data_IF_318854769809
#
_entry.id   IF_318854769809
#
_cell.length_a   1.000
_cell.length_b   1.000
_cell.length_c   1.000
_cell.angle_alpha   90.00
_cell.angle_beta   90.00
_cell.angle_gamma   90.00
#
_symmetry.space_group_name_H-M   'P 1'
#
loop_
_entity.id
_entity.type
_entity.pdbx_description
1 polymer ?
#
# COMPACT_ATOMS: atom_id res chain seq x y z
N UNK A 1 -46.63 16.92 8.07
CA UNK A 1 -45.43 16.98 9.02
C UNK A 1 -44.94 15.93 9.01
N UNK A 2 -43.55 15.35 8.34
CA UNK A 2 -43.43 14.15 7.85
C UNK A 2 -42.04 14.30 7.04
N UNK A 3 -41.20 15.52 7.63
CA UNK A 3 -39.97 16.06 7.26
C UNK A 3 -38.74 16.54 8.15
N UNK A 4 -39.01 15.52 9.40
CA UNK A 4 -37.41 15.72 10.12
C UNK A 4 -37.28 14.72 10.86
N UNK A 5 -36.90 13.85 10.41
CA UNK A 5 -37.13 12.14 10.87
C UNK A 5 -35.32 12.11 10.23
N UNK A 6 -34.74 12.27 9.26
CA UNK A 6 -33.68 11.94 8.66
C UNK A 6 -32.73 12.79 8.33
N UNK A 7 -32.77 13.54 9.22
CA UNK A 7 -31.61 14.75 9.49
C UNK A 7 -30.47 14.48 10.83
N UNK A 8 -31.40 13.16 11.76
CA UNK A 8 -30.52 13.32 12.79
C UNK A 8 -29.42 11.72 12.65
N UNK A 9 -29.70 10.83 11.75
CA UNK A 9 -28.16 9.93 11.10
C UNK A 9 -27.00 10.34 10.22
N UNK A 10 -27.60 11.76 10.37
CA UNK A 10 -25.84 12.59 9.31
C UNK A 10 -25.11 13.22 9.83
N UNK A 11 -24.93 12.38 11.34
CA UNK A 11 -23.99 13.44 12.62
C UNK A 11 -23.33 12.58 13.32
N UNK A 12 -23.46 11.16 12.96
CA UNK A 12 -22.61 10.23 13.69
C UNK A 12 -21.54 9.74 13.22
N UNK A 13 -20.11 10.74 13.63
CA UNK A 13 -18.47 10.15 13.36
C UNK A 13 -18.49 8.86 12.85
N UNK A 14 -18.59 8.21 11.81
CA UNK A 14 -18.69 6.70 11.48
C UNK A 14 -16.78 6.44 11.64
N UNK A 15 -16.62 5.97 13.11
CA UNK A 15 -15.41 5.47 13.29
C UNK A 15 -14.99 4.34 12.72
N UNK A 16 -15.79 3.37 12.03
CA UNK A 16 -15.28 2.50 11.33
C UNK A 16 -13.60 2.82 10.57
N UNK A 17 -13.44 3.28 9.99
CA UNK A 17 -12.26 3.67 9.02
C UNK A 17 -11.01 4.08 10.00
N UNK A 18 -11.43 4.49 10.98
CA UNK A 18 -10.14 4.70 12.06
C UNK A 18 -9.72 3.59 12.84
N UNK A 19 -11.11 2.47 12.95
CA UNK A 19 -10.51 0.69 13.30
C UNK A 19 -10.10 0.45 12.52
N UNK A 20 -10.15 0.23 11.46
CA UNK A 20 -9.67 -0.13 10.04
C UNK A 20 -8.16 -0.21 9.91
N UNK A 21 -8.02 1.41 10.27
CA UNK A 21 -6.35 2.09 10.02
C UNK A 21 -5.55 1.44 11.06
N UNK A 22 -6.02 0.98 11.86
CA UNK A 22 -5.35 0.70 12.83
C UNK A 22 -4.94 -1.05 13.07
N UNK A 23 -5.97 -1.57 12.39
CA UNK A 23 -5.22 -2.85 11.77
C UNK A 23 -4.50 -2.83 10.62
N UNK A 24 -4.50 -1.70 10.04
CA UNK A 24 -3.49 -1.39 8.76
C UNK A 24 -1.75 -1.10 9.36
N UNK A 25 -2.26 -0.18 10.65
CA UNK A 25 -0.87 0.07 11.30
C UNK A 25 -0.43 -1.46 11.62
N UNK A 26 -1.06 -2.19 12.16
CA UNK A 26 -0.68 -3.50 13.07
C UNK A 26 0.29 -4.55 12.01
N UNK A 27 -0.28 -4.29 10.92
CA UNK A 27 0.57 -5.49 9.89
C UNK A 27 1.44 -5.20 8.88
N UNK A 28 1.44 -3.51 8.53
CA UNK A 28 2.00 -2.62 7.93
C UNK A 28 3.81 -2.49 8.78
N UNK A 29 3.14 -2.44 10.19
CA UNK A 29 4.05 -2.24 11.08
C UNK A 29 4.78 -3.50 11.27
N UNK A 30 4.41 -4.69 11.16
CA UNK A 30 4.89 -5.88 10.86
C UNK A 30 5.96 -6.16 9.24
N UNK A 31 5.71 -5.83 8.43
CA UNK A 31 5.76 -5.58 6.86
C UNK A 31 7.05 -4.70 6.93
N UNK A 32 6.48 -3.56 7.33
CA UNK A 32 8.00 -2.69 7.63
C UNK A 32 9.07 -3.10 8.28
N UNK A 33 8.98 -3.82 9.26
CA UNK A 33 10.12 -4.11 10.42
C UNK A 33 10.69 -5.51 9.98
N UNK A 34 10.29 -6.51 8.96
CA UNK A 34 11.37 -7.34 8.21
C UNK A 34 12.04 -6.75 8.14
N UNK A 35 12.32 -5.91 6.99
CA UNK A 35 13.29 -5.50 6.14
C UNK A 35 14.63 -4.93 7.29
N UNK A 36 13.91 -4.43 8.62
CA UNK A 36 14.78 -4.17 9.79
C UNK A 36 15.44 -5.22 10.30
N UNK A 37 15.05 -6.41 10.53
CA UNK A 37 15.42 -7.51 11.41
C UNK A 37 17.19 -8.01 10.28
N UNK A 38 16.34 -7.82 9.04
CA UNK A 38 17.55 -8.89 8.17
C UNK A 38 19.17 -8.51 8.88
N UNK A 39 19.60 -7.17 8.99
CA UNK A 39 21.27 -6.69 9.54
C UNK A 39 21.61 -7.97 10.56
N UNK A 40 20.55 -8.08 11.52
CA UNK A 40 20.81 -8.49 12.83
C UNK A 40 20.85 -9.98 12.41
N UNK A 41 19.91 -10.73 11.76
CA UNK A 41 20.12 -12.05 11.31
C UNK A 41 20.95 -12.07 10.78
N UNK A 42 21.92 -11.88 9.95
CA UNK A 42 23.15 -11.54 9.26
C UNK A 42 24.54 -11.91 10.33
N UNK A 43 24.24 -10.92 11.62
CA UNK A 43 25.25 -10.49 12.63
C UNK A 43 25.28 -11.77 13.97
N UNK A 44 23.90 -11.95 13.84
CA UNK A 44 23.56 -12.86 15.09
C UNK A 44 23.34 -14.42 14.96
N UNK A 45 22.62 -14.68 13.46
CA UNK A 45 22.17 -16.29 12.92
C UNK A 45 23.03 -16.70 12.34
N UNK A 46 24.49 -16.02 11.53
CA UNK A 46 24.86 -16.03 10.67
C UNK A 46 23.94 -15.70 8.94
N UNK A 47 23.14 -15.59 8.60
CA UNK A 47 22.44 -15.95 7.30
C UNK A 47 23.38 -14.86 6.54
N UNK A 48 23.72 -15.93 5.13
CA UNK A 48 24.18 -14.92 4.42
C UNK A 48 22.86 -14.06 3.89
N UNK A 49 23.55 -12.91 2.81
CA UNK A 49 23.19 -11.82 2.30
C UNK A 49 22.03 -12.23 0.99
N UNK A 50 21.61 -13.57 0.16
CA UNK A 50 21.21 -14.66 -0.34
C UNK A 50 19.76 -14.87 0.46
N UNK A 51 20.40 -15.75 1.64
CA UNK A 51 19.23 -16.04 2.59
C UNK A 51 18.39 -15.20 3.09
N UNK A 52 18.85 -13.60 3.64
CA UNK A 52 18.25 -12.87 4.20
C UNK A 52 17.23 -11.68 2.90
N UNK A 53 17.90 -11.98 1.92
CA UNK A 53 17.06 -11.23 0.73
C UNK A 53 16.19 -12.27 0.41
N UNK A 54 16.24 -13.47 0.36
CA UNK A 54 14.96 -14.74 0.08
C UNK A 54 14.13 -14.59 1.43
N UNK A 55 13.70 -14.22 2.15
CA UNK A 55 12.84 -13.57 3.27
C UNK A 55 11.59 -12.73 2.80
N UNK A 56 12.67 -11.87 2.44
CA UNK A 56 11.49 -10.55 2.08
C UNK A 56 11.02 -11.09 0.46
N UNK A 57 11.71 -11.38 -0.45
CA UNK A 57 10.78 -11.68 -1.14
C UNK A 57 9.50 -13.16 -1.03
N UNK A 58 10.57 -14.15 0.04
CA UNK A 58 9.12 -14.98 -0.09
C UNK A 58 7.88 -14.34 0.79
N UNK A 59 8.28 -13.77 1.90
CA UNK A 59 7.22 -13.21 2.36
C UNK A 59 6.20 -12.34 1.50
N UNK A 60 6.75 -11.61 0.71
CA UNK A 60 5.99 -10.25 -0.53
C UNK A 60 5.32 -10.71 -1.24
N UNK A 61 5.56 -12.49 -1.91
CA UNK A 61 5.24 -13.05 -2.99
C UNK A 61 4.11 -13.97 -2.06
N UNK A 62 4.07 -14.32 -0.96
CA UNK A 62 3.23 -15.06 -0.27
C UNK A 62 2.14 -14.28 -0.22
N UNK A 63 2.41 -12.59 -0.06
CA UNK A 63 1.24 -11.81 -0.06
C UNK A 63 0.80 -11.31 -1.26
N UNK A 64 1.75 -11.24 -2.15
CA UNK A 64 0.96 -10.85 -3.38
C UNK A 64 0.00 -11.90 -4.10
N UNK A 65 0.45 -12.77 -3.84
CA UNK A 65 -0.54 -13.81 -4.74
C UNK A 65 -1.80 -14.34 -3.61
N UNK A 66 -1.50 -14.25 -2.75
CA UNK A 66 -2.87 -14.65 -1.58
C UNK A 66 -4.15 -13.92 -1.67
N UNK A 67 -3.47 -12.27 -1.69
CA UNK A 67 -4.52 -10.80 -1.62
C UNK A 67 -5.29 -11.27 -2.63
N UNK A 68 -5.40 -11.58 -4.01
CA UNK A 68 -6.77 -11.48 -4.59
C UNK A 68 -7.33 -13.11 -4.17
N UNK A 69 -6.70 -13.53 -3.75
CA UNK A 69 -7.59 -15.12 -3.17
C UNK A 69 -8.83 -14.80 -2.02
N UNK A 70 -7.75 -13.78 -1.41
CA UNK A 70 -8.58 -13.56 -0.29
C UNK A 70 -10.06 -12.33 -0.73
N UNK A 71 -9.53 -11.84 -1.26
CA UNK A 71 -10.60 -10.39 -2.39
C UNK A 71 -11.53 -11.33 -2.53
N UNK A 72 -11.62 -12.51 -3.49
CA UNK A 72 -12.64 -13.37 -3.78
C UNK A 72 -13.66 -14.31 -3.04
N UNK A 73 -12.55 -14.11 -1.79
CA UNK A 73 -13.63 -15.32 -0.93
C UNK A 73 -14.75 -14.13 -0.27
N UNK A 74 -13.86 -12.82 0.27
CA UNK A 74 -14.49 -11.80 0.78
C UNK A 74 -15.79 -11.27 0.23
N UNK A 75 -15.85 -11.64 -1.68
CA UNK A 75 -17.38 -11.37 -2.22
C UNK A 75 -18.33 -12.19 -2.11
N UNK A 76 -17.74 -13.63 -2.14
CA UNK A 76 -18.58 -14.66 -2.40
C UNK A 76 -19.40 -14.66 -0.83
N UNK A 77 -18.62 -14.08 0.59
CA UNK A 77 -19.12 -13.91 1.55
C UNK A 77 -18.34 -13.36 2.52
N UNK A 78 -18.83 -12.30 2.95
CA UNK A 78 -18.44 -11.57 3.57
C UNK A 78 -17.49 -12.27 4.89
N UNK A 79 -16.10 -12.44 5.19
CA UNK A 79 -15.95 -12.33 6.76
C UNK A 79 -14.89 -12.01 7.24
N UNK A 80 -15.55 -10.67 8.29
CA UNK A 80 -14.84 -9.63 8.58
C UNK A 80 -13.56 -10.45 9.60
N UNK A 81 -13.68 -11.50 10.09
CA UNK A 81 -12.86 -12.64 11.35
C UNK A 81 -11.23 -12.30 10.68
N UNK A 82 -11.69 -12.53 9.49
CA UNK A 82 -10.41 -12.78 8.47
C UNK A 82 -8.90 -11.64 8.99
N UNK A 83 -9.61 -10.87 8.98
CA UNK A 83 -8.76 -9.53 9.79
C UNK A 83 -8.17 -9.83 10.68
N UNK A 84 -8.93 -10.24 11.72
CA UNK A 84 -8.60 -10.73 13.20
C UNK A 84 -7.21 -11.65 12.90
N UNK A 85 -7.46 -12.49 12.25
CA UNK A 85 -6.46 -13.70 12.03
C UNK A 85 -5.37 -13.29 11.31
N UNK A 86 -5.65 -12.38 10.20
CA UNK A 86 -4.37 -11.68 9.45
C UNK A 86 -3.64 -10.71 10.36
N UNK A 87 -4.15 -10.28 11.14
CA UNK A 87 -3.39 -9.38 12.19
C UNK A 87 -2.69 -10.06 13.09
N UNK A 88 -2.98 -10.92 13.75
CA UNK A 88 -2.50 -12.07 14.55
C UNK A 88 -1.00 -12.58 13.74
N UNK A 89 -1.40 -13.45 12.78
CA UNK A 89 -0.61 -14.01 11.76
C UNK A 89 0.76 -13.08 11.29
N UNK A 90 -0.10 -11.31 11.13
CA UNK A 90 1.31 -11.01 10.76
C UNK A 90 2.31 -10.85 11.61
N UNK A 91 1.83 -10.24 12.63
CA UNK A 91 2.52 -10.06 14.21
C UNK A 91 3.14 -11.51 14.68
N UNK A 92 2.67 -12.09 14.30
CA UNK A 92 3.31 -13.80 15.05
C UNK A 92 4.43 -13.91 14.10
N UNK A 93 4.11 -14.19 12.97
CA UNK A 93 5.28 -14.36 11.55
C UNK A 93 6.39 -13.45 11.84
N UNK A 94 6.46 -12.31 11.87
CA UNK A 94 7.42 -11.51 12.40
C UNK A 94 8.19 -11.87 14.17
N UNK A 95 7.06 -12.16 14.56
CA UNK A 95 7.75 -12.39 16.23
C UNK A 95 8.64 -13.89 16.33
N UNK A 96 7.66 -14.68 14.99
CA UNK A 96 9.17 -15.77 15.44
C UNK A 96 10.56 -15.70 14.50
N UNK A 97 10.41 -14.91 13.42
CA UNK A 97 12.01 -14.19 12.45
C UNK A 97 13.09 -14.14 13.29
N UNK A 98 12.53 -13.54 14.68
CA UNK A 98 13.93 -13.02 15.74
C UNK A 98 14.12 -14.42 16.30
N UNK A 99 13.22 -15.58 16.44
CA UNK A 99 13.24 -16.42 17.72
C UNK A 99 13.70 -17.77 16.94
N UNK A 100 13.36 -18.34 16.08
CA UNK A 100 14.27 -19.42 14.90
C UNK A 100 15.27 -19.12 14.53
N UNK A 101 15.62 -20.82 14.91
CA UNK A 101 17.34 -20.66 14.50
C UNK A 101 17.49 -21.61 13.34
N UNK A 102 16.46 -22.11 12.35
CA UNK A 102 16.71 -22.86 11.57
C UNK A 102 15.98 -21.95 10.63
N UNK A 103 16.77 -21.66 9.07
CA UNK A 103 16.75 -20.97 8.30
C UNK A 103 15.11 -21.36 7.39
N UNK A 104 14.54 -22.52 7.55
CA UNK A 104 13.46 -22.50 6.75
C UNK A 104 12.39 -22.44 7.80
N UNK A 105 12.66 -22.28 8.90
CA UNK A 105 11.41 -21.87 9.70
C UNK A 105 11.72 -20.52 9.40
N UNK A 106 12.34 -19.79 9.60
CA UNK A 106 12.64 -18.42 9.95
C UNK A 106 11.79 -18.23 8.11
N UNK A 107 12.09 -18.29 7.42
CA UNK A 107 11.67 -18.38 5.91
C UNK A 107 10.16 -18.73 5.92
N UNK A 108 9.24 -19.76 6.72
CA UNK A 108 7.81 -19.98 6.78
C UNK A 108 7.64 -18.87 7.96
N UNK A 109 8.40 -18.69 8.82
CA UNK A 109 7.55 -17.60 9.91
C UNK A 109 7.22 -16.06 8.75
N UNK A 110 8.09 -16.07 8.21
CA UNK A 110 8.29 -14.91 6.90
C UNK A 110 7.15 -14.57 6.12
N UNK A 111 6.74 -15.66 5.71
CA UNK A 111 5.55 -16.61 4.73
C UNK A 111 4.36 -16.12 5.49
N UNK A 112 4.30 -16.52 6.62
CA UNK A 112 3.15 -16.78 7.99
C UNK A 112 3.01 -14.94 8.38
N UNK A 113 3.90 -14.31 7.80
CA UNK A 113 3.89 -12.73 8.49
C UNK A 113 2.99 -12.08 7.10
N UNK A 114 3.44 -12.66 5.88
CA UNK A 114 3.01 -12.01 4.30
C UNK A 114 0.93 -12.33 4.45
N UNK A 115 1.11 -13.50 4.04
CA UNK A 115 -0.39 -14.11 4.11
C UNK A 115 -1.15 -13.36 5.46
N UNK A 116 -0.44 -12.90 7.00
CA UNK A 116 -1.53 -12.02 7.67
C UNK A 116 -1.55 -10.67 7.04
N UNK A 117 -1.14 -10.11 6.05
CA UNK A 117 -1.03 -8.58 5.77
C UNK A 117 -2.02 -9.05 4.09
N UNK A 118 -1.81 -10.32 3.48
CA UNK A 118 -2.93 -10.62 2.68
C UNK A 118 -4.51 -10.77 3.30
N UNK A 119 -4.31 -11.20 4.01
CA UNK A 119 -5.96 -11.21 4.94
C UNK A 119 -6.50 -10.35 5.12
N UNK A 120 -5.85 -9.57 5.65
CA UNK A 120 -6.12 -8.13 6.33
C UNK A 120 -6.63 -6.62 4.59
N UNK A 121 -5.59 -6.86 4.02
CA UNK A 121 -5.80 -5.71 2.96
C UNK A 121 -6.93 -5.62 2.17
N UNK A 122 -7.40 -6.75 1.49
CA UNK A 122 -8.51 -6.90 1.03
C UNK A 122 -9.86 -6.52 1.29
N UNK A 123 -10.12 -7.09 2.88
CA UNK A 123 -11.48 -7.02 3.60
C UNK A 123 -11.50 -5.70 4.19
N UNK A 124 -10.58 -5.11 4.68
CA UNK A 124 -10.45 -4.07 5.56
C UNK A 124 -10.39 -2.78 4.39
N UNK A 125 -9.99 -2.75 2.90
CA UNK A 125 -10.10 -1.66 1.93
C UNK A 125 -11.75 -2.17 1.15
N UNK A 126 -12.41 -3.17 1.67
CA UNK A 126 -13.81 -3.23 1.07
C UNK A 126 -14.51 -2.61 2.28
N UNK A 127 -14.36 -2.89 4.02
CA UNK A 127 -15.23 -2.37 4.57
C UNK A 127 -15.05 -0.80 4.54
N UNK A 128 -13.64 -0.37 4.43
CA UNK A 128 -13.23 1.22 4.29
C UNK A 128 -14.23 1.84 3.43
N UNK A 129 -13.94 1.34 1.56
CA UNK A 129 -14.95 2.09 1.03
C UNK A 129 -16.70 1.56 1.43
N UNK A 130 -17.01 0.29 1.88
CA UNK A 130 -18.18 0.76 2.58
C UNK A 130 -18.84 1.94 3.51
N UNK A 131 -17.82 1.80 4.11
CA UNK A 131 -17.91 3.15 5.38
C UNK A 131 -17.75 4.14 4.70
N UNK A 132 -16.62 4.51 3.79
CA UNK A 132 -16.95 5.69 3.38
C UNK A 132 -18.30 6.46 2.75
N UNK A 133 -19.73 5.48 2.32
CA UNK A 133 -20.86 6.50 1.87
C UNK A 133 -20.70 7.57 0.86
N UNK A 134 -20.83 8.47 1.21
CA UNK A 134 -20.65 9.15 -0.40
C UNK A 134 -19.42 9.77 -0.50
N UNK A 135 -18.52 10.13 0.50
CA UNK A 135 -16.98 9.92 0.78
C UNK A 135 -16.19 9.02 0.87
N UNK A 136 -16.05 8.03 -0.51
CA UNK A 136 -15.28 7.01 -0.37
C UNK A 136 -13.93 6.70 -0.19
N UNK A 137 -13.35 7.90 -1.06
CA UNK A 137 -11.84 8.84 -1.53
C UNK A 137 -11.11 9.27 -0.03
N UNK A 138 -12.30 9.47 1.10
CA UNK A 138 -11.83 10.10 2.62
C UNK A 138 -11.49 8.77 3.14
N UNK A 139 -12.55 8.19 3.30
CA UNK A 139 -12.54 6.66 4.09
C UNK A 139 -10.69 5.84 3.32
N UNK A 140 -10.86 5.59 2.07
CA UNK A 140 -9.68 4.84 1.86
C UNK A 140 -8.63 5.81 2.31
N UNK A 141 -8.32 7.11 2.19
CA UNK A 141 -7.19 7.80 2.78
C UNK A 141 -6.86 7.83 3.79
N UNK A 142 -8.01 7.67 4.92
CA UNK A 142 -7.65 7.02 6.22
C UNK A 142 -7.45 6.12 6.28
N UNK A 143 -7.94 4.60 5.90
CA UNK A 143 -7.16 3.52 5.71
C UNK A 143 -5.61 3.30 5.08
N UNK A 144 -5.90 3.94 4.48
CA UNK A 144 -4.20 4.28 3.69
C UNK A 144 -3.04 4.98 4.57
N UNK A 145 -3.43 5.87 5.60
CA UNK A 145 -2.56 6.59 6.44
C UNK A 145 -2.11 5.47 7.50
N UNK A 146 -2.98 4.49 7.65
CA UNK A 146 -2.48 3.39 8.56
C UNK A 146 -1.48 2.96 7.94
N UNK A 147 -1.34 2.16 6.62
CA UNK A 147 -0.04 1.73 6.02
C UNK A 147 1.23 2.73 6.45
N UNK A 148 0.79 3.52 5.83
CA UNK A 148 2.41 4.75 5.90
C UNK A 148 2.81 5.02 7.15
N UNK A 149 1.66 5.06 8.79
CA UNK A 149 2.28 4.94 9.79
C UNK A 149 2.83 3.42 10.16
N UNK A 150 2.49 2.48 9.83
CA UNK A 150 2.58 1.14 10.13
C UNK A 150 4.28 0.71 9.28
N UNK A 151 4.50 1.51 8.02
CA UNK A 151 5.88 1.15 7.28
C UNK A 151 6.65 2.01 8.13
N UNK A 152 6.18 3.27 8.64
CA UNK A 152 7.39 4.32 9.22
C UNK A 152 7.91 3.76 10.85
N UNK A 153 6.81 2.94 11.22
CA UNK A 153 6.93 2.70 12.77
C UNK A 153 7.82 1.05 13.13
N UNK A 154 7.23 0.77 11.54
CA UNK A 154 8.39 -0.99 11.79
C UNK A 154 9.56 -0.87 12.08
N UNK A 155 10.26 -0.34 11.12
CA UNK A 155 11.50 -0.17 11.37
C UNK A 155 12.19 0.21 12.82
N UNK A 156 11.59 1.42 13.31
CA UNK A 156 11.38 2.16 14.30
C UNK A 156 11.56 0.77 15.76
N UNK A 157 10.94 0.45 15.32
CA UNK A 157 10.20 -0.83 16.69
C UNK A 157 11.48 -2.09 16.57
N UNK A 158 11.34 -2.27 15.02
CA UNK A 158 12.24 -3.23 14.87
C UNK A 158 14.05 -3.17 15.60
N UNK A 159 14.54 -2.02 15.48
CA UNK A 159 15.47 -1.84 15.74
C UNK A 159 15.92 -1.44 16.99
N UNK A 160 14.64 -0.57 18.20
CA UNK A 160 15.03 -0.29 19.33
C UNK A 160 14.92 -2.04 19.91
N UNK A 161 13.92 -2.80 20.11
CA UNK A 161 13.62 -4.09 20.25
C UNK A 161 14.66 -4.86 20.30
N UNK A 162 15.36 -5.00 19.06
CA UNK A 162 16.34 -6.32 19.00
C UNK A 162 17.89 -5.24 19.70
N UNK A 163 17.87 -4.21 19.33
CA UNK A 163 19.11 -3.85 20.03
C UNK A 163 19.08 -3.85 21.61
N UNK A 164 17.69 -3.68 22.09
CA UNK A 164 17.52 -4.14 23.59
C UNK A 164 17.40 -5.52 24.49
N UNK A 165 17.14 -6.04 23.21
CA UNK A 165 16.72 -8.03 23.55
C UNK A 165 17.26 -9.13 23.06
N UNK A 166 17.74 -8.10 22.02
CA UNK A 166 18.48 -9.43 20.54
C UNK A 166 17.76 -10.04 20.00
N UNK A 167 17.59 -10.80 18.93
CA UNK A 167 16.89 -11.24 18.57
C UNK A 167 15.58 -11.60 18.75
N UNK A 168 15.09 -12.36 19.89
CA UNK A 168 13.92 -12.09 20.65
C UNK A 168 13.15 -10.81 20.92
N UNK A 169 13.60 -9.63 20.93
CA UNK A 169 12.96 -8.36 20.89
C UNK A 169 12.03 -8.34 20.08
N UNK A 170 12.25 -9.15 19.02
CA UNK A 170 10.93 -9.52 17.49
C UNK A 170 9.61 -9.74 18.66
N UNK A 171 9.43 -10.50 19.48
CA UNK A 171 8.39 -10.60 19.93
C UNK A 171 7.49 -9.52 20.52
N UNK A 172 8.07 -8.47 20.23
CA UNK A 172 7.22 -6.95 20.31
C UNK A 172 5.90 -7.20 19.42
N UNK A 173 6.16 -7.78 18.47
CA UNK A 173 4.75 -7.17 17.61
C UNK A 173 4.09 -8.24 17.92
N UNK A 174 4.23 -9.45 18.21
CA UNK A 174 2.87 -10.22 18.90
C UNK A 174 2.16 -9.42 19.65
N UNK A 175 3.20 -8.84 20.98
CA UNK A 175 2.42 -7.81 22.18
C UNK A 175 1.67 -6.86 20.98
N UNK A 176 2.04 -5.76 19.73
CA UNK A 176 1.65 -5.46 19.45
C UNK A 176 0.24 -5.38 18.38
N UNK A 177 0.71 -7.00 17.72
CA UNK A 177 -0.97 -7.25 16.97
C UNK A 177 -1.83 -7.85 17.64
N UNK A 178 -1.68 -9.28 18.57
CA UNK A 178 -2.70 -9.50 19.30
C UNK A 178 -3.06 -8.86 19.77
N UNK A 179 -3.47 -7.98 21.07
CA UNK A 179 -4.09 -7.24 21.37
C UNK A 179 -5.50 -6.44 20.37
N UNK A 180 -4.78 -6.22 18.90
CA UNK A 180 -5.74 -5.43 18.30
C UNK A 180 -6.20 -6.25 17.51
N UNK A 181 -5.57 -7.62 17.53
CA UNK A 181 -6.49 -8.99 16.82
C UNK A 181 -7.71 -9.12 17.27
N UNK A 182 -7.61 -9.42 18.92
CA UNK A 182 -8.77 -9.78 19.36
C UNK A 182 -9.93 -8.45 19.41
N UNK A 183 -9.48 -7.15 19.43
CA UNK A 183 -10.27 -6.09 19.08
C UNK A 183 -11.17 -6.62 17.55
N UNK A 184 -10.16 -6.51 16.76
CA UNK A 184 -11.36 -6.54 15.79
C UNK A 184 -12.01 -8.00 15.76
N UNK A 185 -11.51 -9.03 16.19
CA UNK A 185 -12.78 -10.06 16.78
C UNK A 185 -13.61 -9.75 17.18
N UNK A 186 -13.25 -9.88 18.75
CA UNK A 186 -14.91 -8.54 18.94
C UNK A 186 -15.59 -8.02 18.18
N UNK A 187 -15.20 -7.02 17.00
CA UNK A 187 -16.04 -6.38 16.21
C UNK A 187 -16.54 -6.68 14.74
N UNK A 188 -16.00 -8.16 14.82
CA UNK A 188 -16.05 -8.88 13.59
C UNK A 188 -18.03 -9.60 13.33
N UNK A 189 -18.54 -9.49 14.20
CA UNK A 189 -20.28 -9.31 13.87
C UNK A 189 -20.73 -7.72 13.70
N UNK A 190 -20.49 -6.81 14.47
CA UNK A 190 -20.54 -5.18 13.70
C UNK A 190 -20.02 -5.42 12.20
N UNK A 191 -19.19 -5.72 11.95
CA UNK A 191 -18.41 -5.43 10.60
C UNK A 191 -18.94 -6.66 9.79
N UNK A 192 -19.70 -7.42 9.98
CA UNK A 192 -20.49 -8.73 9.23
C UNK A 192 -21.86 -8.02 9.04
N UNK A 193 -22.37 -7.23 10.30
CA UNK A 193 -23.75 -6.74 10.08
C UNK A 193 -23.53 -5.20 9.14
N UNK A 194 -22.48 -4.84 9.34
CA UNK A 194 -22.23 -3.68 8.38
C UNK A 194 -21.96 -3.82 6.75
N UNK A 195 -20.81 -4.68 6.73
CA UNK A 195 -21.02 -5.70 5.22
C UNK A 195 -22.33 -6.17 4.49
N UNK A 196 -22.91 -6.87 5.35
CA UNK A 196 -24.08 -7.34 4.26
C UNK A 196 -25.19 -6.34 4.18
N UNK A 197 -25.34 -5.11 5.31
CA UNK A 197 -26.25 -3.58 4.70
C UNK A 197 -25.54 -2.88 3.86
N UNK A 198 -24.02 -2.71 3.94
CA UNK A 198 -23.48 -1.62 2.81
C UNK A 198 -23.65 -2.96 1.48
N UNK A 199 -23.32 -3.70 1.31
CA UNK A 199 -23.12 -4.51 0.28
C UNK A 199 -24.52 -5.08 -0.60
N UNK A 200 -25.65 -5.18 0.13
CA UNK A 200 -26.54 -5.57 -0.06
C UNK A 200 -27.97 -4.50 -0.66
N UNK A 201 -27.25 -3.06 0.02
CA UNK A 201 -28.61 -2.37 -0.32
C UNK A 201 -28.04 -0.85 -1.13
N UNK A 202 -26.51 -0.63 -0.94
CA UNK A 202 -26.17 0.80 -1.80
C UNK A 202 -25.10 0.40 -2.91
N UNK A 203 -24.44 -0.56 -2.61
CA UNK A 203 -23.43 -0.69 -3.88
C UNK A 203 -23.74 -1.33 -4.91
N UNK A 204 -24.85 -2.30 -5.14
CA UNK A 204 -24.92 -2.80 -6.78
C UNK A 204 -26.25 -2.74 -7.13
N UNK A 205 -26.98 -2.30 -6.91
CA UNK A 205 -28.51 -2.37 -7.20
C UNK A 205 -28.54 -1.38 -8.69
N UNK A 206 -28.25 -2.49 -9.76
CA UNK A 206 -28.24 -2.17 -11.06
C UNK A 206 -27.20 -1.71 -11.61
N UNK A 207 -25.89 -1.52 -10.34
CA UNK A 207 -24.91 -1.31 -11.63
C UNK A 207 -23.93 -2.51 -11.81
N UNK A 208 -23.57 -2.86 -12.95
CA UNK A 208 -23.05 -4.51 -13.48
C UNK A 208 -21.63 -3.83 -13.51
N UNK A 209 -20.42 -4.86 -13.39
CA UNK A 209 -19.00 -4.72 -12.84
C UNK A 209 -18.53 -4.26 -14.19
N UNK A 210 -17.63 -3.71 -14.46
CA UNK A 210 -16.73 -3.04 -15.53
C UNK A 210 -15.66 -3.06 -15.45
N UNK A 211 -15.39 -4.48 -15.87
CA UNK A 211 -13.74 -5.14 -16.20
C UNK A 211 -13.32 -4.37 -16.62
N UNK A 212 -13.29 -3.95 -17.91
CA UNK A 212 -12.52 -2.92 -19.00
C UNK A 212 -12.12 -1.48 -18.51
N UNK A 213 -13.22 -0.86 -17.29
CA UNK A 213 -12.63 0.01 -16.86
C UNK A 213 -11.77 0.07 -15.36
N UNK A 214 -11.86 -0.98 -15.00
CA UNK A 214 -11.21 -1.87 -14.04
C UNK A 214 -9.90 -2.19 -14.36
N UNK A 215 -9.54 -2.86 -15.24
CA UNK A 215 -8.29 -3.08 -15.96
C UNK A 215 -7.10 -1.93 -16.12
N UNK A 216 -8.15 -0.47 -17.00
CA UNK A 216 -7.08 0.71 -17.01
C UNK A 216 -6.65 0.95 -15.72
N UNK A 217 -7.63 1.25 -15.17
CA UNK A 217 -7.07 1.23 -13.71
C UNK A 217 -5.78 0.58 -12.86
N UNK A 218 -6.59 -0.61 -12.84
CA UNK A 218 -5.19 -1.73 -12.26
C UNK A 218 -3.58 -1.25 -13.06
N UNK A 219 -3.99 -0.92 -14.06
CA UNK A 219 -2.72 -0.85 -15.25
C UNK A 219 -1.99 0.40 -14.73
N UNK A 220 -2.75 1.45 -14.50
CA UNK A 220 -2.02 2.79 -13.90
C UNK A 220 -1.29 2.36 -12.12
N UNK A 221 -2.03 1.66 -11.47
CA UNK A 221 -1.66 1.28 -10.47
C UNK A 221 -0.57 0.64 -10.20
N UNK A 222 -0.57 -0.59 -11.23
CA UNK A 222 0.72 -1.35 -11.82
C UNK A 222 1.74 -0.60 -11.84
N UNK A 223 1.58 0.57 -12.98
CA UNK A 223 2.74 1.50 -13.06
C UNK A 223 3.07 2.28 -11.72
N UNK A 224 2.35 2.61 -11.23
CA UNK A 224 2.27 3.27 -10.17
C UNK A 224 3.70 2.78 -9.14
N UNK A 225 3.28 1.20 -9.02
CA UNK A 225 3.88 0.84 -7.76
C UNK A 225 5.56 0.47 -8.85
N UNK A 226 5.72 -0.15 -9.70
CA UNK A 226 6.92 0.14 -10.41
C UNK A 226 7.75 1.29 -10.05
N UNK A 227 7.23 2.67 -10.49
CA UNK A 227 7.97 3.56 -10.59
C UNK A 227 8.08 4.28 -8.46
N UNK A 228 7.55 3.62 -7.50
CA UNK A 228 7.66 3.75 -6.31
C UNK A 228 8.54 3.00 -6.02
N UNK A 229 8.68 1.40 -6.31
CA UNK A 229 9.78 0.91 -6.16
C UNK A 229 10.91 1.13 -6.99
N UNK A 230 10.97 1.88 -8.05
CA UNK A 230 12.34 2.34 -8.22
C UNK A 230 12.93 3.36 -7.91
N UNK A 231 11.63 4.31 -7.49
CA UNK A 231 12.14 5.44 -6.58
C UNK A 231 13.24 5.36 -5.72
N UNK A 232 12.28 4.59 -4.50
CA UNK A 232 13.05 4.00 -3.49
C UNK A 232 14.29 3.36 -3.52
N UNK A 233 14.37 2.40 -4.46
CA UNK A 233 15.73 1.33 -4.87
C UNK A 233 16.70 2.66 -5.55
N UNK A 234 16.55 3.13 -6.70
CA UNK A 234 17.65 3.68 -7.30
C UNK A 234 17.98 5.26 -7.19
N UNK A 235 17.23 6.30 -6.57
CA UNK A 235 17.57 7.27 -5.90
C UNK A 235 19.03 7.33 -5.40
N UNK A 236 18.46 6.99 -3.81
CA UNK A 236 19.59 7.04 -3.29
C UNK A 236 20.98 6.43 -3.69
N UNK A 237 20.91 5.31 -4.58
CA UNK A 237 22.07 4.94 -5.30
C UNK A 237 22.89 6.10 -6.45
N UNK A 238 21.90 6.61 -7.00
CA UNK A 238 21.92 7.66 -8.30
C UNK A 238 22.74 8.93 -7.49
N UNK A 239 22.24 9.46 -6.39
CA UNK A 239 22.66 10.67 -5.57
C UNK A 239 24.10 10.32 -4.79
N UNK A 240 24.79 9.36 -4.76
CA UNK A 240 25.67 8.54 -4.16
C UNK A 240 27.02 8.63 -5.14
N UNK A 241 26.37 7.91 -6.50
CA UNK A 241 27.11 8.04 -7.85
C UNK A 241 27.48 8.74 -8.12
N UNK A 242 26.18 9.68 -8.26
CA UNK A 242 26.47 10.87 -9.32
C UNK A 242 27.11 11.92 -8.44
N UNK A 243 26.67 12.59 -7.67
CA UNK A 243 27.40 13.46 -6.57
C UNK A 243 27.99 13.41 -5.42
N UNK A 244 28.47 12.34 -5.53
CA UNK A 244 29.16 11.94 -4.60
C UNK A 244 28.75 12.30 -2.66
N UNK A 245 27.04 11.88 -2.84
CA UNK A 245 26.68 11.90 -1.61
C UNK A 245 27.15 11.19 -0.81
N UNK A 246 27.05 11.56 0.86
CA UNK A 246 27.55 10.33 1.76
C UNK A 246 26.47 9.21 1.60
N UNK A 247 26.64 7.92 1.99
CA UNK A 247 25.62 7.09 2.02
C UNK A 247 24.36 7.26 3.23
N UNK A 248 24.72 7.91 4.22
CA UNK A 248 23.95 8.28 5.30
C UNK A 248 23.03 9.43 4.64
N UNK A 249 23.52 10.28 4.07
CA UNK A 249 23.08 11.46 3.75
C UNK A 249 21.56 11.03 2.32
N UNK A 250 22.27 10.27 1.38
CA UNK A 250 21.43 9.60 0.35
C UNK A 250 20.51 8.52 0.90
N UNK A 251 20.82 7.66 2.10
CA UNK A 251 19.75 7.25 2.99
C UNK A 251 18.29 8.10 3.39
N UNK A 252 18.61 9.24 4.13
CA UNK A 252 17.27 10.17 4.46
C UNK A 252 16.35 11.00 3.40
N UNK A 253 16.80 10.94 1.88
CA UNK A 253 16.01 10.62 1.14
C UNK A 253 15.01 9.96 0.99
N UNK A 254 14.97 8.39 1.53
CA UNK A 254 13.66 7.55 1.70
C UNK A 254 12.84 8.20 3.17
N UNK A 255 13.50 8.95 4.28
CA UNK A 255 12.94 9.60 5.02
C UNK A 255 11.88 10.33 4.51
N UNK A 256 12.59 11.57 4.05
CA UNK A 256 11.90 12.40 3.05
C UNK A 256 10.89 11.81 2.59
N UNK A 257 11.20 11.07 1.40
CA UNK A 257 10.01 10.46 0.47
C UNK A 257 8.99 9.66 1.28
N UNK A 258 9.26 9.37 2.47
CA UNK A 258 8.32 8.59 3.77
C UNK A 258 7.15 10.00 3.99
N UNK A 259 7.82 10.70 4.75
CA UNK A 259 7.52 11.86 5.53
C UNK A 259 6.24 12.52 4.34
N UNK A 260 6.66 13.10 3.15
CA UNK A 260 5.95 13.30 2.42
C UNK A 260 4.79 12.58 1.44
N UNK A 261 5.40 11.74 1.56
CA UNK A 261 4.54 10.60 1.08
C UNK A 261 3.02 10.48 1.86
N UNK A 262 3.32 10.31 3.52
CA UNK A 262 2.79 10.04 4.35
C UNK A 262 1.23 11.15 4.73
N UNK A 263 1.83 12.48 4.31
CA UNK A 263 1.31 13.43 4.08
C UNK A 263 -0.07 13.97 2.96
N UNK A 264 0.61 13.49 2.07
CA UNK A 264 0.48 13.05 0.48
C UNK A 264 -0.94 12.22 0.84
N UNK A 265 -0.59 11.14 1.35
CA UNK A 265 -2.31 10.39 1.24
C UNK A 265 -3.28 10.57 2.45
N UNK A 266 -2.67 11.19 3.77
CA UNK A 266 -3.77 12.22 4.40
C UNK A 266 -4.66 13.25 3.78
N UNK A 267 -3.40 13.98 2.68
CA UNK A 267 -4.54 15.07 2.23
C UNK A 267 -5.47 14.41 0.72
N UNK A 268 -5.19 13.50 0.60
CA UNK A 268 -6.21 12.30 -0.80
C UNK A 268 -7.32 12.31 -0.51
N UNK A 269 -8.06 12.38 0.45
CA UNK A 269 -9.48 12.38 0.65
C UNK A 269 -10.24 13.48 0.72
N UNK A 270 -9.55 14.81 0.99
CA UNK A 270 -9.53 16.17 1.06
C UNK A 270 -9.43 16.34 -0.60
N UNK A 271 -8.13 16.17 -1.21
CA UNK A 271 -8.03 16.73 -2.55
C UNK A 271 -9.27 16.13 -3.51
N UNK A 272 -9.58 14.91 -3.20
CA UNK A 272 -10.76 14.05 -3.85
C UNK A 272 -12.17 14.73 -3.73
N UNK A 273 -12.23 16.14 -2.95
CA UNK A 273 -13.47 16.32 -2.88
C UNK A 273 -13.68 17.51 -3.52
N UNK A 274 -12.46 17.58 -4.02
CA UNK A 274 -12.48 19.00 -4.98
C UNK A 274 -12.00 18.56 -6.45
N UNK A 275 -11.77 17.97 -6.26
CA UNK A 275 -11.04 17.36 -8.00
C UNK A 275 -11.56 15.78 -7.98
N UNK A 276 -11.92 15.26 -9.37
CA UNK A 276 -12.57 14.09 -9.57
C UNK A 276 -10.98 12.96 -9.45
N UNK A 277 -11.13 11.90 -9.16
CA UNK A 277 -10.16 10.70 -9.01
C UNK A 277 -9.35 10.80 -10.73
N UNK A 278 -9.79 10.71 -11.66
CA UNK A 278 -9.41 10.72 -12.68
C UNK A 278 -8.31 11.93 -12.99
N UNK A 279 -9.12 13.07 -12.48
CA UNK A 279 -8.23 14.17 -13.42
C UNK A 279 -7.09 14.51 -11.87
N UNK A 280 -6.90 14.15 -10.78
CA UNK A 280 -5.88 13.88 -9.66
C UNK A 280 -4.93 12.58 -10.21
N UNK A 281 -5.65 11.72 -10.30
CA UNK A 281 -4.66 10.72 -11.49
C UNK A 281 -3.63 11.25 -13.01
N UNK A 282 -4.58 12.03 -13.43
CA UNK A 282 -3.91 12.60 -14.48
C UNK A 282 -2.43 13.62 -14.03
N UNK A 283 -2.90 14.86 -13.33
CA UNK A 283 -2.09 15.54 -12.34
C UNK A 283 -1.03 15.03 -11.73
N UNK A 284 -1.36 13.52 -11.06
CA UNK A 284 -0.22 13.12 -9.97
C UNK A 284 0.75 12.68 -11.70
N UNK A 285 0.04 11.36 -12.33
CA UNK A 285 1.30 11.15 -13.54
C UNK A 285 2.33 12.53 -14.15
N UNK A 286 1.79 13.50 -14.72
CA UNK A 286 2.56 14.84 -15.27
C UNK A 286 3.09 15.42 -14.48
N UNK A 287 3.05 15.32 -13.05
CA UNK A 287 4.01 15.56 -12.06
C UNK A 287 5.01 14.86 -11.95
N UNK A 288 5.03 13.22 -11.91
CA UNK A 288 5.62 12.38 -12.08
C UNK A 288 6.66 12.78 -12.91
N UNK A 289 6.15 12.44 -14.03
CA UNK A 289 7.22 12.65 -15.22
C UNK A 289 7.92 14.04 -15.28
N UNK A 290 7.55 15.40 -15.28
CA UNK A 290 8.07 16.24 -14.73
C UNK A 290 8.79 16.13 -13.63
N UNK A 291 8.89 15.31 -12.48
CA UNK A 291 9.87 15.17 -11.46
C UNK A 291 11.04 14.08 -11.52
N UNK A 292 10.69 13.15 -12.69
CA UNK A 292 11.45 12.24 -13.02
C UNK A 292 12.90 13.04 -13.55
N UNK A 293 12.15 13.72 -14.42
CA UNK A 293 12.86 14.17 -15.88
C UNK A 293 13.73 15.59 -14.88
N UNK A 294 13.58 16.45 -14.21
CA UNK A 294 13.88 17.68 -13.31
C UNK A 294 14.72 16.51 -12.12
N UNK A 295 14.77 15.60 -11.78
CA UNK A 295 15.24 14.52 -11.47
C UNK A 295 16.95 14.29 -12.18
N UNK A 296 16.97 13.64 -13.50
CA UNK A 296 18.33 13.07 -13.87
C UNK A 296 18.63 14.62 -15.07
N UNK A 297 17.75 15.38 -15.54
CA UNK A 297 18.66 16.65 -15.59
C UNK A 297 19.09 17.63 -14.90
N UNK A 298 18.89 17.48 -13.79
CA UNK A 298 19.14 18.13 -12.35
C UNK A 298 20.87 18.14 -12.25
N UNK A 299 21.34 19.41 -12.34
CA UNK A 299 22.80 19.42 -11.93
C UNK A 299 23.08 19.69 -10.26
N UNK A 300 22.05 19.54 -9.60
CA UNK A 300 22.19 20.30 -7.86
C UNK A 300 21.20 19.01 -7.36
N UNK A 301 22.40 18.74 -6.12
CA UNK A 301 21.23 18.04 -5.05
C UNK A 301 20.15 18.33 -4.46
N UNK A 302 20.25 19.51 -4.25
CA UNK A 302 18.75 20.38 -3.68
C UNK A 302 17.58 19.85 -5.27
N UNK A 303 17.99 20.00 -6.24
CA UNK A 303 16.40 20.26 -7.11
C UNK A 303 16.37 18.33 -7.51
N UNK A 304 17.32 17.60 -6.84
CA UNK A 304 16.69 16.22 -6.82
C UNK A 304 16.21 15.92 -5.77
N UNK A 305 16.00 16.45 -4.29
CA UNK A 305 15.69 16.25 -3.15
C UNK A 305 13.99 16.72 -3.45
N UNK A 306 14.06 18.44 -3.82
CA UNK A 306 12.77 18.97 -4.42
C UNK A 306 12.22 17.85 -5.04
N UNK A 307 12.45 17.12 -5.95
CA UNK A 307 11.74 16.37 -7.04
C UNK A 307 11.69 15.01 -6.54
N UNK A 308 12.06 14.56 -5.75
CA UNK A 308 11.83 13.21 -4.78
C UNK A 308 10.44 14.11 -3.80
N UNK A 309 10.54 14.86 -3.05
CA UNK A 309 8.89 15.49 -2.70
C UNK A 309 7.69 15.06 -3.57
N UNK A 310 8.40 16.03 -4.85
CA UNK A 310 6.79 16.02 -5.71
C UNK A 310 6.42 14.89 -5.73
N UNK A 311 7.45 13.46 -5.87
CA UNK A 311 7.63 12.33 -6.69
C UNK A 311 6.63 11.45 -5.31
N UNK A 312 7.17 11.88 -4.21
CA UNK A 312 6.89 10.92 -2.77
C UNK A 312 4.87 12.06 -2.70
N UNK A 313 4.65 12.74 -3.08
CA UNK A 313 3.35 13.28 -2.95
C UNK A 313 2.64 13.03 -4.09
N UNK A 314 2.73 12.47 -5.38
CA UNK A 314 2.07 12.03 -6.46
C UNK A 314 2.13 10.80 -6.36
N UNK A 315 3.05 10.27 -6.42
CA UNK A 315 2.69 8.38 -5.71
C UNK A 315 1.60 8.31 -4.48
N UNK A 316 1.63 8.79 -3.33
CA UNK A 316 0.77 8.97 -2.62
C UNK A 316 -0.49 9.45 -2.50
N UNK A 317 -0.64 10.36 -2.97
CA UNK A 317 -1.64 11.38 -2.90
C UNK A 317 -2.67 10.26 -3.90
N UNK A 318 -2.13 9.44 -5.62
CA UNK A 318 -2.83 8.69 -6.00
C UNK A 318 -3.52 8.16 -5.93
N UNK A 319 -3.23 7.21 -4.85
CA UNK A 319 -3.15 5.82 -4.27
C UNK A 319 -4.91 5.41 -3.74
N UNK A 320 -5.35 6.40 -2.74
CA UNK A 320 -6.32 6.00 -2.16
C UNK A 320 -8.01 6.43 -3.37
N UNK A 321 -7.70 7.29 -3.87
CA UNK A 321 -8.75 7.60 -4.66
C UNK A 321 -8.47 6.86 -6.00
N UNK A 322 -7.79 6.35 -6.49
CA UNK A 322 -7.51 5.30 -7.60
C UNK A 322 -8.32 3.80 -7.52
N UNK A 323 -7.48 3.75 -5.74
CA UNK A 323 -8.43 2.17 -5.23
C UNK A 323 -9.72 2.39 -5.26
N UNK A 324 -10.58 3.35 -4.80
CA UNK A 324 -11.84 3.81 -4.45
C UNK A 324 -12.48 3.36 -5.92
N UNK A 325 -12.07 4.47 -6.99
CA UNK A 325 -12.55 4.21 -7.98
C UNK A 325 -12.04 2.55 -8.87
N UNK A 326 -11.42 1.95 -8.79
CA UNK A 326 -11.34 0.41 -9.30
C UNK A 326 -12.20 -0.32 -8.25
N UNK A 327 -12.30 -0.01 -7.21
CA UNK A 327 -13.82 -0.30 -6.53
C UNK A 327 -15.08 0.01 -6.97
N UNK A 328 -15.02 0.80 -7.13
CA UNK A 328 -16.27 1.73 -7.90
C UNK A 328 -16.96 0.64 -9.37
N UNK A 329 -15.87 0.73 -10.13
CA UNK A 329 -16.07 -0.32 -11.65
C UNK A 329 -16.32 -1.76 -10.83
N UNK A 330 -15.93 -2.32 -9.81
CA UNK A 330 -15.98 -3.62 -9.85
C UNK A 330 -17.24 -3.58 -8.83
N UNK A 331 -18.34 -3.13 -8.29
CA UNK A 331 -19.49 -2.66 -7.19
C UNK A 331 -19.95 -4.35 -6.46
N UNK A 332 -19.99 -5.45 -7.66
CA UNK A 332 -20.54 -6.99 -6.98
C UNK A 332 -18.97 -7.42 -6.65
N UNK A 333 -17.81 -7.14 -7.03
CA UNK A 333 -16.38 -7.65 -6.71
C UNK A 333 -15.11 -7.03 -5.96
N UNK A 334 -15.85 -6.04 -5.01
CA UNK A 334 -15.55 -5.10 -4.37
C UNK A 334 -14.20 -5.58 -3.34
N UNK A 335 -14.34 -6.96 -3.22
CA UNK A 335 -13.39 -7.94 -2.62
C UNK A 335 -12.12 -7.74 -2.98
N UNK A 336 -12.21 -8.62 -4.59
CA UNK A 336 -11.35 -8.92 -5.41
C UNK A 336 -10.88 -7.55 -6.43
N UNK A 337 -11.83 -6.30 -6.29
CA UNK A 337 -11.18 -5.18 -6.62
C UNK A 337 -9.83 -4.58 -5.47
N UNK A 338 -10.00 -4.72 -4.34
CA UNK A 338 -9.12 -4.42 -3.40
C UNK A 338 -8.00 -5.63 -3.52
N UNK A 339 -8.01 -7.41 -3.66
CA UNK A 339 -7.28 -8.17 -3.82
C UNK A 339 -6.48 -7.57 -5.12
N UNK A 340 -7.15 -7.48 -5.88
CA UNK A 340 -5.64 -7.22 -6.84
C UNK A 340 -5.47 -5.97 -7.01
N UNK A 341 -6.05 -4.75 -6.84
CA UNK A 341 -5.13 -3.23 -6.36
C UNK A 341 -4.09 -3.43 -5.27
N UNK A 342 -4.24 -4.09 -4.53
CA UNK A 342 -2.83 -4.33 -3.14
C UNK A 342 -1.66 -5.45 -4.14
N UNK A 343 -2.74 -6.50 -4.32
CA UNK A 343 -1.65 -7.46 -4.63
C UNK A 343 -0.96 -7.63 -6.08
N UNK A 344 -1.85 -7.70 -7.18
CA UNK A 344 -1.25 -7.65 -8.25
C UNK A 344 -0.40 -6.47 -8.31
N UNK A 345 -0.98 -5.02 -8.40
CA UNK A 345 -0.31 -4.21 -8.64
C UNK A 345 0.76 -3.70 -7.76
N UNK A 346 1.17 -4.45 -6.52
CA UNK A 346 2.48 -4.46 -5.81
C UNK A 346 3.37 -5.39 -6.38
N UNK A 347 3.03 -6.44 -6.40
CA UNK A 347 4.07 -7.96 -7.15
C UNK A 347 4.61 -7.50 -8.46
N UNK A 348 3.86 -6.54 -9.46
CA UNK A 348 4.50 -6.02 -10.53
C UNK A 348 5.50 -4.95 -10.66
N UNK A 349 5.29 -3.85 -9.42
CA UNK A 349 6.19 -2.88 -8.74
C UNK A 349 7.57 -4.15 -8.46
N UNK A 350 7.06 -4.59 -7.48
CA UNK A 350 8.84 -5.84 -7.13
C UNK A 350 9.26 -6.68 -8.02
N UNK A 351 8.89 -7.33 -9.41
CA UNK A 351 9.37 -8.01 -9.96
C UNK A 351 9.60 -6.88 -10.79
N UNK A 352 9.39 -5.69 -10.98
CA UNK A 352 10.44 -4.88 -12.01
C UNK A 352 11.72 -4.17 -11.44
N UNK A 353 11.27 -3.92 -10.18
CA UNK A 353 12.58 -3.69 -9.39
C UNK A 353 13.97 -4.14 -9.59
N UNK A 354 14.36 -5.63 -9.85
CA UNK A 354 15.29 -5.86 -10.31
C UNK A 354 15.64 -5.94 -11.81
N UNK A 355 14.42 -6.01 -12.50
CA UNK A 355 14.85 -6.29 -13.77
C UNK A 355 15.42 -4.83 -14.23
N UNK A 356 15.03 -3.23 -13.52
CA UNK A 356 15.55 -1.93 -13.64
C UNK A 356 16.91 -1.90 -12.61
N UNK A 357 17.11 -2.95 -11.87
CA UNK A 357 18.10 -3.37 -11.77
C UNK A 357 19.63 -3.37 -12.53
N UNK A 358 19.18 -4.39 -13.17
CA UNK A 358 19.77 -5.18 -14.14
C UNK A 358 20.20 -4.05 -14.85
N UNK A 359 19.52 -3.59 -15.46
CA UNK A 359 19.37 -2.24 -16.72
C UNK A 359 19.95 -1.31 -15.90
N UNK A 360 19.99 -1.04 -14.89
CA UNK A 360 21.04 -0.24 -14.18
C UNK A 360 22.76 -0.49 -14.18
N UNK A 361 22.72 -1.87 -13.78
CA UNK A 361 24.36 -2.49 -13.87
C UNK A 361 24.63 -2.13 -14.97
N UNK A 362 24.27 -2.74 -16.13
CA UNK A 362 24.40 -3.04 -17.92
C UNK A 362 24.29 -1.65 -18.49
N UNK A 363 23.57 -0.69 -17.84
CA UNK A 363 23.48 0.74 -19.20
C UNK A 363 23.68 2.48 -18.03
N UNK A 364 23.66 1.59 -16.98
CA UNK A 364 24.03 3.17 -15.82
C UNK A 364 22.76 3.18 -15.15
N UNK A 365 22.53 3.78 -13.71
CA UNK A 365 21.06 4.11 -13.20
C UNK A 365 20.39 5.20 -13.85
N UNK A 366 21.12 6.04 -14.59
CA UNK A 366 20.38 6.89 -15.33
C UNK A 366 19.39 6.43 -16.13
N UNK A 367 19.63 5.31 -16.67
CA UNK A 367 19.02 4.67 -17.83
C UNK A 367 17.75 4.40 -17.29
N UNK A 368 18.26 3.37 -16.02
CA UNK A 368 16.70 2.90 -15.15
C UNK A 368 16.00 3.99 -14.81
N UNK A 369 15.96 5.03 -14.49
CA UNK A 369 15.01 6.17 -14.07
C UNK A 369 14.90 6.44 -15.66
N UNK A 370 15.44 6.94 -16.61
CA UNK A 370 14.62 6.88 -17.59
C UNK A 370 12.93 5.80 -18.01
N UNK A 371 13.93 4.77 -17.71
CA UNK A 371 12.60 4.03 -17.92
C UNK A 371 11.53 4.00 -17.20
N UNK A 372 12.07 4.59 -15.97
CA UNK A 372 10.66 4.95 -14.92
C UNK A 372 10.10 6.41 -15.69
N UNK A 373 10.39 7.18 -16.18
CA UNK A 373 10.05 8.17 -16.87
C UNK A 373 8.95 7.82 -17.90
N UNK A 374 9.61 7.10 -18.59
CA UNK A 374 8.88 6.39 -19.91
C UNK A 374 7.46 5.52 -19.57
N UNK A 375 7.80 4.72 -18.31
CA UNK A 375 6.50 4.00 -17.78
C UNK A 375 5.59 5.10 -16.84
N UNK A 376 6.07 6.14 -16.37
CA UNK A 376 5.38 7.45 -15.57
C UNK A 376 4.06 8.33 -17.16
N UNK A 377 4.82 7.80 -17.96
CA UNK A 377 4.55 8.47 -19.22
C UNK A 377 3.26 7.56 -19.78
N UNK A 378 3.47 6.01 -19.36
CA UNK A 378 2.21 5.37 -19.91
C UNK A 378 0.95 4.95 -18.92
N UNK A 379 1.75 5.66 -17.10
CA UNK A 379 0.57 5.89 -16.42
C UNK A 379 -0.10 7.07 -16.97
N UNK A 380 0.00 8.01 -17.24
CA UNK A 380 -0.57 8.89 -17.46
C UNK A 380 -1.35 8.46 -18.97
N UNK A 381 -1.00 8.03 -19.88
CA UNK A 381 -1.89 7.28 -21.06
C UNK A 381 -3.28 6.11 -20.26
N UNK A 382 -3.00 5.74 -19.49
CA UNK A 382 -4.07 4.75 -18.81
C UNK A 382 -4.68 5.82 -18.22
N UNK A 383 -4.42 6.87 -17.10
CA UNK A 383 -5.43 8.22 -16.20
C UNK A 383 -6.00 8.76 -17.62
N UNK A 384 -5.23 8.95 -18.69
CA UNK A 384 -6.27 10.04 -19.46
C UNK A 384 -7.39 9.12 -19.97
N UNK A 385 -7.41 7.21 -20.37
CA UNK A 385 -7.93 6.29 -20.50
C UNK A 385 -9.50 6.42 -19.56
N UNK A 386 -8.88 6.14 -18.45
CA UNK A 386 -9.98 6.49 -17.10
C UNK A 386 -10.43 8.01 -17.42
N UNK A 387 -10.21 8.65 -17.31
CA UNK A 387 -10.91 9.79 -17.97
C UNK A 387 -11.79 9.76 -18.95
N UNK A 388 -11.33 9.57 -20.61
CA UNK A 388 -12.74 9.49 -21.43
C UNK A 388 -13.59 7.99 -21.04
N UNK A 389 -13.18 7.20 -20.27
CA UNK A 389 -14.80 6.03 -19.59
C UNK A 389 -15.39 6.74 -19.01
N UNK A 390 -15.17 8.18 -18.05
CA UNK A 390 -15.93 8.43 -17.16
C UNK A 390 -16.92 9.29 -17.99
N UNK A 391 -16.10 10.35 -19.03
CA UNK A 391 -17.06 11.07 -19.67
C UNK A 391 -17.37 10.80 -20.94
N UNK A 392 -17.71 9.66 -21.19
CA UNK A 392 -18.85 8.17 -22.53
C UNK A 392 -20.14 8.13 -20.86
N UNK A 393 -19.44 7.64 -19.66
CA UNK A 393 -20.34 7.39 -18.70
C UNK A 393 -21.18 8.35 -18.64
N UNK A 394 -20.67 9.80 -18.45
CA UNK A 394 -21.41 10.76 -18.00
C UNK A 394 -22.25 11.18 -19.16
N UNK A 395 -22.30 10.79 -20.13
CA UNK A 395 -23.23 11.36 -21.67
C UNK A 395 -24.44 10.31 -21.44
N UNK A 396 -24.33 9.29 -21.08
CA UNK A 396 -25.06 7.97 -21.59
C UNK A 396 -26.47 7.93 -20.57
N UNK A 397 -26.43 8.56 -19.60
CA UNK A 397 -26.72 9.11 -18.14
C UNK A 397 -27.41 10.50 -17.84
#
# INVERSE_FOLDING_TARGET
MSGNKDKSKRGRSNKLPFILMGGHICVDVAQGGLASVLPFLVIQSGFSYTEITALVLASNVASAVIQPLFGLMGDKKARPWLMSVGVALAGLGIALVGVLQSYWLVVLAAMVSGIGNAMLHPEGARLAYLAGGDDKAMSMSIFSVGGQIGFCLGPIISVAAVTAFGLSGTLVYLALCLPYALVLLALSRRFLAFGVRGGGSLAGRGKRDRWGAFGVVLGALSVRSIVFYGVTSFFPLYLVATFNAAEDSASLLITVFSIFGAMATASAGFASRRVPAPRLMIGCFVLMVASLASFLLSGSVWLCVAAVMVLAMCLNLFNPPAVALAQEYLPEHLGTASGLAFGVAVAVGGIASPMLGALGDSAGLASAIWVLAALAAAGLAFSLGVAAIERRGARKG
#
